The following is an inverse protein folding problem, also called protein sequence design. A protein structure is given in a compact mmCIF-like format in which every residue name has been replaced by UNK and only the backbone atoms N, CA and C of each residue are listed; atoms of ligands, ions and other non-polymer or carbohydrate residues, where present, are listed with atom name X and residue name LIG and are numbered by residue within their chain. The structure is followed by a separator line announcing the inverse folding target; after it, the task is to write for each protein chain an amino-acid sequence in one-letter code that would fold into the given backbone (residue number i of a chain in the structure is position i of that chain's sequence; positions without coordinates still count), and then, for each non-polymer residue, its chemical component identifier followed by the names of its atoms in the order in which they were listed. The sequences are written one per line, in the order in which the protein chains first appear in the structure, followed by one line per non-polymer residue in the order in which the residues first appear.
data_IF_945640535125
#
_entry.id   IF_945640535125
#
_cell.length_a   1.000
_cell.length_b   1.000
_cell.length_c   1.000
_cell.angle_alpha   90.00
_cell.angle_beta   90.00
_cell.angle_gamma   90.00
#
_symmetry.space_group_name_H-M   'P 1'
#
loop_
_entity.id
_entity.type
_entity.pdbx_description
1 polymer ?
#
# COMPACT_ATOMS: atom_id res chain seq x y z
N UNK A 1 -0.08 -39.48 6.44
CA UNK A 1 0.45 -38.94 5.29
C UNK A 1 0.26 -37.95 3.89
N UNK A 2 -0.76 -37.55 3.85
CA UNK A 2 -1.37 -37.30 2.49
C UNK A 2 -1.46 -35.28 2.36
N UNK A 3 -1.32 -34.78 3.79
CA UNK A 3 -1.38 -33.63 3.67
C UNK A 3 -0.18 -32.54 3.20
N UNK A 4 0.94 -33.40 3.08
CA UNK A 4 2.16 -32.98 2.37
C UNK A 4 1.63 -32.64 0.26
N UNK A 5 0.70 -33.79 0.21
CA UNK A 5 0.34 -33.29 -1.10
C UNK A 5 -0.76 -32.56 -1.71
N UNK A 6 -1.42 -32.20 -0.80
CA UNK A 6 -2.65 -31.27 -0.96
C UNK A 6 -2.18 -30.07 -0.83
N UNK A 7 -0.66 -30.10 0.29
CA UNK A 7 -0.05 -28.49 0.08
C UNK A 7 0.50 -28.40 -0.58
N UNK A 8 1.25 -29.13 -1.67
CA UNK A 8 1.91 -28.92 -2.63
C UNK A 8 1.34 -28.69 -4.09
N UNK A 9 -0.08 -29.01 -3.85
CA UNK A 9 -0.94 -28.20 -5.06
C UNK A 9 -1.79 -27.05 -5.04
N UNK A 10 -1.71 -26.55 -3.73
CA UNK A 10 -2.28 -25.03 -3.44
C UNK A 10 -1.00 -24.46 -2.98
N UNK A 11 -0.85 -23.67 -3.69
CA UNK A 11 -0.15 -22.17 -3.68
C UNK A 11 -1.21 -21.50 -3.21
N UNK A 12 -1.01 -21.77 -1.58
CA UNK A 12 -1.23 -20.30 -0.83
C UNK A 12 -0.66 -19.15 -1.27
N UNK A 13 -1.56 -18.66 -2.44
CA UNK A 13 -0.90 -17.23 -2.54
C UNK A 13 -2.05 -16.26 -1.77
N UNK A 14 -1.07 -16.22 -1.01
CA UNK A 14 -1.12 -14.47 -0.39
C UNK A 14 -2.94 -14.48 0.07
N UNK A 15 -2.91 -14.22 1.27
CA UNK A 15 -4.43 -14.16 1.69
C UNK A 15 -5.02 -12.65 0.42
N UNK A 16 -6.30 -12.57 -0.03
CA UNK A 16 -6.82 -11.72 -0.60
C UNK A 16 -7.32 -10.67 0.17
N UNK A 17 -6.53 -10.44 0.81
CA UNK A 17 -7.26 -9.55 2.00
C UNK A 17 -5.90 -8.87 2.90
N UNK A 18 -5.47 -7.57 2.81
CA UNK A 18 -3.79 -7.42 3.80
C UNK A 18 -4.31 -7.33 4.95
N UNK A 19 -5.51 -6.94 5.67
CA UNK A 19 -5.80 -7.44 6.87
C UNK A 19 -5.92 -8.61 7.48
N UNK A 20 -6.06 -9.70 6.71
CA UNK A 20 -6.04 -11.11 6.72
C UNK A 20 -4.52 -11.61 6.61
N UNK A 21 -3.44 -10.73 5.93
CA UNK A 21 -2.22 -11.23 6.03
C UNK A 21 -1.16 -10.38 7.13
N UNK A 22 -1.70 -9.40 7.77
CA UNK A 22 -1.46 -9.19 8.85
C UNK A 22 -1.91 -9.86 10.06
N UNK A 23 -3.03 -10.20 10.14
CA UNK A 23 -3.77 -11.18 11.57
C UNK A 23 -2.43 -12.06 11.11
N UNK A 24 -2.09 -12.79 9.95
CA UNK A 24 -1.97 -14.50 9.63
C UNK A 24 0.06 -14.22 10.18
N UNK A 25 0.60 -13.24 10.48
CA UNK A 25 1.98 -13.12 9.77
C UNK A 25 2.42 -12.38 10.72
N UNK A 26 1.55 -11.33 11.50
CA UNK A 26 2.29 -10.42 12.77
C UNK A 26 0.94 -11.13 14.27
N UNK A 27 -0.39 -11.85 13.74
CA UNK A 27 -0.91 -11.81 14.88
C UNK A 27 -2.13 -10.66 14.81
N UNK A 28 -2.67 -10.91 16.08
CA UNK A 28 -3.80 -9.90 16.65
C UNK A 28 -3.10 -8.48 17.04
N UNK A 29 -1.68 -8.40 17.23
CA UNK A 29 -1.26 -7.44 17.56
C UNK A 29 -0.57 -6.83 16.51
N UNK A 30 0.06 -7.85 15.45
CA UNK A 30 0.26 -6.52 14.20
C UNK A 30 -0.73 -6.10 13.55
N UNK A 31 -1.82 -6.89 13.13
CA UNK A 31 -3.87 -6.26 12.91
C UNK A 31 -3.86 -5.15 13.65
N UNK A 32 -3.64 -4.99 15.00
CA UNK A 32 -4.26 -3.75 15.59
C UNK A 32 -3.08 -2.71 15.62
N UNK A 33 -2.05 -3.11 15.26
CA UNK A 33 -0.58 -1.70 15.48
C UNK A 33 -1.12 -1.76 13.84
N UNK A 34 -1.44 -2.08 12.75
CA UNK A 34 -1.82 -1.73 11.31
C UNK A 34 -2.92 -0.69 11.79
N UNK A 35 -4.19 -1.22 11.68
CA UNK A 35 -5.84 -0.32 12.18
C UNK A 35 -5.32 1.02 13.42
N UNK A 36 -4.19 0.80 14.12
CA UNK A 36 -3.66 1.93 14.46
C UNK A 36 -3.03 2.91 13.29
N UNK A 37 -2.56 2.37 13.03
CA UNK A 37 -0.90 3.51 11.82
C UNK A 37 -2.34 4.26 11.29
N UNK A 38 -3.18 3.28 10.42
CA UNK A 38 -4.21 3.93 8.97
C UNK A 38 -4.66 4.91 10.00
N UNK A 39 -5.61 4.61 11.39
CA UNK A 39 -6.80 5.52 12.35
C UNK A 39 -5.85 6.91 12.39
N UNK A 40 -4.86 6.84 13.05
CA UNK A 40 -3.95 8.09 13.89
C UNK A 40 -3.56 8.75 12.39
N UNK A 41 -3.14 8.27 10.81
CA UNK A 41 -2.92 9.46 10.30
C UNK A 41 -4.27 9.60 9.32
N UNK A 42 -5.10 8.79 9.56
CA UNK A 42 -6.66 9.21 8.64
C UNK A 42 -7.08 10.71 9.86
N UNK A 43 -7.36 10.58 11.22
CA UNK A 43 -7.71 11.02 11.70
C UNK A 43 -6.85 12.46 12.19
N UNK A 44 -5.15 12.47 12.10
CA UNK A 44 -4.32 13.64 11.67
C UNK A 44 -4.79 14.34 10.40
N UNK A 45 -4.68 13.64 9.15
CA UNK A 45 -5.01 13.86 7.94
C UNK A 45 -6.17 14.74 7.65
N UNK A 46 -7.16 14.57 8.19
CA UNK A 46 -9.05 14.84 8.26
C UNK A 46 -9.11 16.52 8.64
N UNK A 47 -7.76 16.73 9.81
CA UNK A 47 -7.63 18.18 10.64
C UNK A 47 -6.91 19.03 9.42
N UNK A 48 -5.21 18.39 9.42
CA UNK A 48 -4.58 19.64 8.32
C UNK A 48 -4.54 18.86 7.07
N UNK A 49 -5.03 18.53 6.34
CA UNK A 49 -5.22 17.87 4.72
C UNK A 49 -6.06 16.98 4.57
N UNK A 50 -7.02 17.26 4.19
CA UNK A 50 -8.21 16.11 4.52
C UNK A 50 -8.21 15.46 2.74
N UNK A 51 -7.89 16.06 1.86
CA UNK A 51 -7.56 15.62 0.55
C UNK A 51 -6.78 14.28 0.88
N UNK A 52 -5.06 14.15 1.23
CA UNK A 52 -4.80 13.21 1.73
C UNK A 52 -5.19 12.49 2.99
N UNK A 53 -6.15 12.41 3.59
CA UNK A 53 -6.44 11.41 4.74
C UNK A 53 -7.60 10.80 3.66
N UNK A 54 -8.28 11.49 2.89
CA UNK A 54 -9.07 10.76 1.91
C UNK A 54 -8.89 9.70 0.92
N UNK A 55 -7.38 9.75 0.88
CA UNK A 55 -6.24 8.79 -0.29
C UNK A 55 -6.19 7.99 0.47
N UNK A 56 -5.52 8.27 1.90
CA UNK A 56 -5.31 7.21 2.72
C UNK A 56 -6.46 6.20 3.29
N UNK A 57 -7.64 6.77 3.59
CA UNK A 57 -8.86 5.99 3.77
C UNK A 57 -9.02 5.38 2.39
N UNK A 58 -9.14 5.87 1.38
CA UNK A 58 -9.57 4.87 0.02
C UNK A 58 -8.71 3.86 0.59
N UNK A 59 -7.45 3.83 0.35
CA UNK A 59 -6.56 3.07 0.49
C UNK A 59 -6.65 1.56 1.69
N UNK A 60 -7.22 2.01 2.66
CA UNK A 60 -7.66 1.15 3.87
C UNK A 60 -8.71 0.65 3.38
N UNK A 61 -9.71 1.20 2.73
CA UNK A 61 -11.12 0.24 2.30
C UNK A 61 -10.25 -0.52 0.68
N UNK A 62 -9.77 -0.25 -0.03
CA UNK A 62 -9.01 -1.15 -0.67
C UNK A 62 -8.44 -2.12 -0.53
N UNK A 63 -7.69 -2.34 0.89
CA UNK A 63 -6.60 -2.77 1.93
C UNK A 63 -7.63 -4.19 2.16
N UNK A 64 -9.07 -3.82 2.25
CA UNK A 64 -9.77 -4.79 2.90
C UNK A 64 -10.07 -5.82 2.03
N UNK A 65 -10.09 -5.70 0.68
CA UNK A 65 -10.41 -6.46 -0.94
C UNK A 65 -9.26 -7.13 -1.74
N UNK A 66 -8.18 -6.30 -0.96
CA UNK A 66 -7.17 -6.67 -1.77
C UNK A 66 -5.57 -6.91 -1.28
N UNK A 67 -4.93 -7.12 -1.59
CA UNK A 67 -3.45 -7.83 -1.14
C UNK A 67 -2.54 -6.22 -1.82
N UNK A 68 -1.90 -5.47 -0.98
CA UNK A 68 -1.17 -4.44 -1.23
C UNK A 68 0.06 -4.91 -2.33
N UNK A 69 0.37 -3.97 -3.53
CA UNK A 69 1.20 -4.35 -4.04
C UNK A 69 2.67 -3.74 -3.50
N UNK A 70 3.63 -4.50 -3.50
CA UNK A 70 5.14 -3.77 -2.37
C UNK A 70 5.35 -2.56 -3.26
N UNK A 71 4.44 -1.94 -4.59
CA UNK A 71 5.23 -0.49 -4.54
C UNK A 71 3.65 0.51 -4.25
N UNK A 72 2.86 -0.21 -3.79
CA UNK A 72 1.59 0.75 -3.53
C UNK A 72 2.06 1.15 -1.28
N UNK A 73 2.61 0.08 -0.60
CA UNK A 73 2.87 0.10 0.27
C UNK A 73 3.83 1.07 0.70
N UNK A 74 5.05 2.18 0.40
CA UNK A 74 5.60 2.94 0.41
C UNK A 74 4.88 4.45 0.21
N UNK A 75 4.03 4.32 -1.30
CA UNK A 75 3.29 5.42 -1.18
C UNK A 75 2.20 5.67 -0.39
N UNK A 76 1.80 4.74 0.50
CA UNK A 76 1.04 5.34 2.00
C UNK A 76 1.53 5.59 2.95
N UNK A 77 2.85 4.82 3.24
CA UNK A 77 4.09 5.64 3.94
C UNK A 77 4.41 7.25 3.94
N UNK A 78 4.71 7.82 2.99
CA UNK A 78 4.46 8.64 2.24
C UNK A 78 3.47 9.40 2.49
N UNK A 79 2.32 9.41 2.18
CA UNK A 79 0.90 10.04 2.30
C UNK A 79 0.52 10.22 3.89
N UNK A 80 1.01 9.19 4.43
CA UNK A 80 0.80 8.68 6.18
C UNK A 80 1.67 10.06 6.51
N UNK A 81 3.30 10.38 6.18
CA UNK A 81 4.15 10.99 6.25
C UNK A 81 3.56 12.73 5.97
N UNK A 82 2.72 12.97 5.18
CA UNK A 82 2.23 14.08 4.43
C UNK A 82 1.46 14.89 5.47
N UNK A 83 0.45 13.60 6.39
CA UNK A 83 -0.78 14.08 7.22
C UNK A 83 -0.25 14.59 8.27
N UNK A 84 1.47 14.62 8.36
CA UNK A 84 1.90 15.00 9.60
C UNK A 84 2.94 16.47 9.35
N UNK A 85 2.78 17.11 8.37
CA UNK A 85 3.42 18.48 7.54
C UNK A 85 2.64 19.32 7.79
N UNK A 86 3.20 20.00 8.63
CA UNK A 86 2.01 21.19 8.55
C UNK A 86 2.77 22.49 7.81
N UNK A 87 3.48 22.34 7.18
CA UNK A 87 3.96 23.78 6.65
C UNK A 87 3.84 23.30 5.10
N UNK A 88 2.98 24.09 4.25
CA UNK A 88 2.81 24.22 2.51
C UNK A 88 3.89 24.04 1.83
N UNK A 89 5.45 24.19 1.85
CA UNK A 89 6.61 24.39 1.50
C UNK A 89 6.78 22.86 1.34
N UNK A 90 6.48 21.85 2.30
CA UNK A 90 6.91 20.34 1.85
C UNK A 90 6.21 19.74 1.21
N UNK A 91 4.94 20.29 1.20
CA UNK A 91 3.70 19.75 0.79
C UNK A 91 4.26 19.75 -1.10
N UNK A 92 4.56 21.39 -1.60
CA UNK A 92 4.49 21.63 -3.15
C UNK A 92 5.78 20.92 -3.14
N UNK A 93 6.84 20.17 -2.57
CA UNK A 93 8.14 19.56 -2.91
C UNK A 93 7.91 18.24 -3.24
N UNK A 94 6.66 18.10 -2.41
CA UNK A 94 6.55 16.44 -2.37
C UNK A 94 5.53 16.14 -2.91
N UNK A 95 5.03 16.60 -3.51
CA UNK A 95 3.89 16.77 -4.60
C UNK A 95 4.41 17.45 -5.57
N UNK A 96 5.65 17.78 -6.35
CA UNK A 96 6.62 17.54 -7.32
C UNK A 96 7.49 16.15 -7.65
N UNK A 97 8.19 15.90 -6.21
CA UNK A 97 8.65 14.68 -6.00
C UNK A 97 7.32 13.23 -6.73
N UNK A 98 6.69 13.07 -6.01
CA UNK A 98 5.34 12.12 -6.46
C UNK A 98 5.17 12.20 -7.68
N UNK A 99 4.89 13.65 -8.55
CA UNK A 99 4.41 12.81 -9.80
C UNK A 99 5.92 12.70 -10.69
N UNK A 100 6.98 13.09 -10.30
CA UNK A 100 8.25 12.58 -10.74
C UNK A 100 8.46 11.00 -11.10
N UNK A 101 7.94 10.57 -9.82
CA UNK A 101 7.97 9.21 -9.37
C UNK A 101 6.84 8.61 -9.90
N UNK A 102 5.90 9.17 -10.07
CA UNK A 102 4.74 8.28 -10.57
C UNK A 102 4.92 8.74 -12.32
N UNK A 103 5.68 9.76 -12.65
CA UNK A 103 6.04 9.93 -14.44
C UNK A 103 7.15 8.69 -14.37
N UNK A 104 7.98 8.56 -13.37
CA UNK A 104 9.07 7.39 -13.85
C UNK A 104 8.43 6.15 -13.91
N UNK A 105 7.49 5.77 -13.10
CA UNK A 105 6.87 4.40 -12.93
C UNK A 105 6.40 4.29 -14.48
N UNK A 106 5.45 5.58 -15.09
CA UNK A 106 5.05 4.98 -16.33
C UNK A 106 5.68 4.07 -17.37
N UNK A 107 6.76 4.97 -18.20
CA UNK A 107 7.60 3.94 -18.81
C UNK A 107 8.38 2.89 -18.43
N UNK A 108 8.61 2.92 -17.50
CA UNK A 108 9.23 1.33 -16.51
C UNK A 108 8.09 0.60 -16.63
N UNK A 109 6.88 0.62 -16.27
CA UNK A 109 6.12 -0.71 -16.48
C UNK A 109 5.77 -0.58 -17.80
N UNK A 110 5.71 -0.05 -18.45
CA UNK A 110 5.25 -0.08 -20.34
C UNK A 110 7.13 -1.09 -20.68
N UNK A 111 7.92 -0.45 -20.35
CA UNK A 111 9.29 -1.34 -20.82
C UNK A 111 9.21 -2.87 -20.65
N UNK A 112 8.76 -2.80 -18.78
CA UNK A 112 8.44 -3.74 -18.36
C UNK A 112 7.78 -5.22 -19.15
N UNK A 113 6.09 -4.80 -19.48
CA UNK A 113 5.24 -5.13 -20.49
C UNK A 113 5.97 -5.43 -21.71
N UNK A 114 6.82 -4.82 -22.35
CA UNK A 114 7.30 -4.91 -23.80
C UNK A 114 7.99 -6.04 -23.60
N UNK A 115 9.14 -5.74 -22.20
CA UNK A 115 9.89 -6.95 -22.50
C UNK A 115 9.23 -8.67 -22.27
N UNK A 116 8.50 -8.69 -21.21
CA UNK A 116 7.51 -9.90 -20.88
C UNK A 116 6.93 -10.08 -22.22
N UNK A 117 6.53 -9.56 -23.48
CA UNK A 117 5.68 -9.98 -24.17
C UNK A 117 6.95 -10.03 -25.45
N UNK A 118 8.54 -9.63 -25.27
CA UNK A 118 9.91 -10.11 -26.24
C UNK A 118 9.79 -11.74 -25.89
N UNK A 119 10.02 -11.78 -24.34
CA UNK A 119 10.43 -13.12 -23.41
C UNK A 119 9.29 -14.27 -23.38
N UNK A 120 8.17 -14.02 -23.96
CA UNK A 120 6.82 -15.09 -24.55
C UNK A 120 6.68 -15.54 -25.66
#
# INVERSE_FOLDING_TARGET
ADYAKILNGAAFDSAHSEYLQHLLCGGRVGLGAWLAFLEVHIRRGMRTQPGIAAAVLAYAVQAAFSISMPGVLPLVFVLGALCWAENTQGVHLMRRCMGLLAAAALPLCWCAEILAKKLA
#
